data_IF_247641157451
#
_entry.id   IF_247641157451
#
_cell.length_a   1.000
_cell.length_b   1.000
_cell.length_c   1.000
_cell.angle_alpha   90.00
_cell.angle_beta   90.00
_cell.angle_gamma   90.00
#
_symmetry.space_group_name_H-M   'P 1'
#
loop_
_entity.id
_entity.type
_entity.pdbx_description
1 polymer ?
#
# COMPACT_ATOMS: atom_id res chain seq x y z
N UNK A 1 -3.20 -37.26 13.43
CA UNK A 1 -3.95 -36.40 14.76
C UNK A 1 -2.97 -34.83 13.56
N UNK A 2 -3.91 -34.67 12.60
CA UNK A 2 -3.45 -33.05 11.78
C UNK A 2 -3.40 -32.36 12.78
N UNK A 3 -2.67 -31.46 13.18
CA UNK A 3 -2.68 -30.25 13.49
C UNK A 3 -2.92 -28.77 12.29
N UNK A 4 -3.77 -28.39 12.58
CA UNK A 4 -4.29 -27.50 11.98
C UNK A 4 -3.73 -26.46 12.24
N UNK A 5 -2.74 -25.94 11.24
CA UNK A 5 -1.69 -24.73 11.49
C UNK A 5 -2.90 -23.83 11.16
N UNK A 6 -3.27 -23.09 12.06
CA UNK A 6 -4.27 -22.02 11.88
C UNK A 6 -3.64 -21.31 11.33
N UNK A 7 -3.54 -20.62 10.21
CA UNK A 7 -3.33 -19.61 9.16
C UNK A 7 -4.11 -18.45 9.90
N UNK A 8 -3.76 -17.78 10.61
CA UNK A 8 -4.20 -16.53 10.77
C UNK A 8 -3.31 -15.08 9.65
N UNK A 9 -4.45 -16.15 8.82
CA UNK A 9 -4.69 -14.98 7.66
C UNK A 9 -5.33 -13.71 8.01
N UNK A 10 -4.81 -12.22 8.77
CA UNK A 10 -5.37 -11.09 8.49
C UNK A 10 -6.00 -10.78 7.59
N UNK A 11 -7.30 -10.70 7.67
CA UNK A 11 -8.08 -10.43 6.13
C UNK A 11 -7.86 -8.97 6.05
N UNK A 12 -7.42 -8.91 4.50
CA UNK A 12 -6.41 -7.75 4.18
C UNK A 12 -7.98 -7.05 3.32
N UNK A 13 -8.16 -5.85 3.87
CA UNK A 13 -9.63 -5.55 3.48
C UNK A 13 -10.21 -3.81 3.32
N UNK A 14 -10.78 -3.17 2.68
CA UNK A 14 -11.04 -1.74 2.64
C UNK A 14 -11.31 -1.78 4.26
N UNK A 15 -11.32 -0.31 5.20
CA UNK A 15 -12.12 -0.30 5.56
C UNK A 15 -13.70 0.76 5.09
N UNK A 16 -14.35 0.94 6.35
CA UNK A 16 -15.61 1.81 5.60
C UNK A 16 -15.81 2.48 5.14
N UNK A 17 -14.64 3.54 5.70
CA UNK A 17 -14.68 4.54 5.37
C UNK A 17 -13.96 4.87 3.87
N UNK A 18 -13.49 3.77 3.49
CA UNK A 18 -12.53 3.55 2.37
C UNK A 18 -13.57 3.11 0.93
N UNK A 19 -14.65 2.10 1.72
CA UNK A 19 -15.52 1.40 1.00
C UNK A 19 -17.03 2.66 0.65
N UNK A 20 -16.76 3.73 1.05
CA UNK A 20 -18.01 4.75 1.33
C UNK A 20 -17.74 5.83 -0.66
N UNK A 21 -16.73 5.42 -0.73
CA UNK A 21 -15.80 6.39 -2.10
C UNK A 21 -16.62 5.52 -3.21
N UNK A 22 -17.59 6.30 -4.13
CA UNK A 22 -18.00 5.57 -5.70
C UNK A 22 -16.80 5.13 -6.32
N UNK A 23 -17.76 3.64 -6.51
CA UNK A 23 -16.59 2.73 -7.78
C UNK A 23 -16.72 3.56 -8.73
N UNK A 24 -15.51 4.24 -9.19
CA UNK A 24 -15.17 3.83 -10.92
C UNK A 24 -15.22 3.01 -11.47
N UNK A 25 -16.03 3.25 -12.29
CA UNK A 25 -16.24 2.03 -13.26
C UNK A 25 -14.84 1.30 -13.62
N UNK A 26 -14.68 0.41 -13.54
CA UNK A 26 -13.26 -0.51 -13.82
C UNK A 26 -12.06 -0.21 -13.33
N UNK A 27 -11.96 0.09 -12.26
CA UNK A 27 -10.69 0.12 -11.86
C UNK A 27 -10.81 -0.02 -9.75
N UNK A 28 -11.36 -1.47 -9.70
CA UNK A 28 -11.62 -1.71 -8.42
C UNK A 28 -10.30 -1.69 -7.85
N UNK A 29 -10.07 -0.51 -6.61
CA UNK A 29 -8.41 -0.70 -6.33
C UNK A 29 -8.44 -2.09 -5.08
N UNK A 30 -7.09 -2.76 -5.30
CA UNK A 30 -6.83 -4.05 -4.45
C UNK A 30 -6.07 -3.22 -3.20
N UNK A 31 -6.50 -3.93 -2.04
CA UNK A 31 -5.82 -3.86 -0.85
C UNK A 31 -4.84 -5.20 -1.27
N UNK A 32 -3.10 -5.37 -0.96
CA UNK A 32 -2.74 -6.36 -0.67
C UNK A 32 -1.59 -6.35 0.48
N UNK A 33 -1.30 -7.57 1.30
CA UNK A 33 0.23 -7.11 1.80
C UNK A 33 0.98 -7.02 0.82
N UNK A 34 2.21 -7.24 1.26
CA UNK A 34 3.40 -7.28 0.43
C UNK A 34 4.98 -7.38 1.60
N UNK A 35 6.24 -7.62 1.66
CA UNK A 35 7.14 -7.85 1.74
C UNK A 35 8.07 -6.84 1.11
N UNK A 36 8.53 -5.47 1.12
CA UNK A 36 9.22 -4.69 0.47
C UNK A 36 10.84 -4.60 1.20
N UNK A 37 11.57 -4.77 0.94
CA UNK A 37 13.18 -4.41 1.66
C UNK A 37 13.20 -5.11 2.64
N UNK A 38 12.46 -6.22 3.09
CA UNK A 38 12.24 -7.31 4.17
C UNK A 38 11.73 -6.44 5.24
N UNK A 39 10.70 -5.23 4.93
CA UNK A 39 9.31 -4.81 5.77
C UNK A 39 8.29 -4.90 5.34
N UNK A 40 7.56 -5.54 6.20
CA UNK A 40 6.26 -6.33 6.04
C UNK A 40 5.61 -5.14 5.81
N UNK A 41 4.88 -4.79 5.20
CA UNK A 41 3.69 -4.01 4.80
C UNK A 41 2.29 -4.89 4.95
N UNK A 42 1.45 -4.02 6.29
CA UNK A 42 0.29 -4.88 6.23
C UNK A 42 -1.08 -4.60 4.72
N UNK A 43 -1.22 -3.13 4.28
CA UNK A 43 -1.80 -2.66 3.34
C UNK A 43 -1.22 -1.82 2.49
N UNK A 44 -1.05 -2.46 1.22
CA UNK A 44 -0.67 -1.65 -0.40
C UNK A 44 -1.79 -1.59 -1.03
N UNK A 45 -2.07 -0.07 -1.24
CA UNK A 45 -3.10 0.29 -2.23
C UNK A 45 -2.61 0.02 -3.53
N UNK A 46 -3.10 -0.38 -4.37
CA UNK A 46 -3.29 -0.61 -5.83
C UNK A 46 -3.64 -0.10 -6.74
N UNK A 47 -3.38 1.04 -7.44
CA UNK A 47 -4.43 1.80 -8.22
C UNK A 47 -3.50 1.30 -9.68
N UNK A 48 -4.06 0.69 -10.58
CA UNK A 48 -4.23 0.67 -12.04
C UNK A 48 -4.33 1.60 -13.06
N UNK A 49 -4.83 3.09 -12.69
CA UNK A 49 -4.94 4.08 -13.31
C UNK A 49 -3.71 4.82 -13.73
N UNK A 50 -3.29 4.62 -12.49
CA UNK A 50 -1.54 5.48 -12.89
C UNK A 50 -0.28 4.62 -12.70
N UNK A 51 0.90 5.02 -13.33
CA UNK A 51 1.75 4.29 -14.03
C UNK A 51 3.05 4.73 -12.74
N UNK A 52 2.53 5.33 -11.98
CA UNK A 52 3.76 5.70 -11.22
C UNK A 52 3.36 4.80 -9.57
N UNK A 53 4.35 4.31 -8.77
CA UNK A 53 4.25 3.75 -7.89
C UNK A 53 4.93 4.93 -6.52
N UNK A 54 3.63 5.02 -5.82
CA UNK A 54 3.55 5.67 -4.27
C UNK A 54 3.72 5.39 -3.31
N UNK A 55 4.63 5.81 -2.33
CA UNK A 55 5.26 5.27 -0.98
C UNK A 55 4.57 6.88 -0.13
N UNK A 56 4.24 6.45 1.10
CA UNK A 56 4.05 7.81 2.10
C UNK A 56 5.02 7.67 3.11
N UNK A 57 5.50 9.39 3.41
CA UNK A 57 6.72 9.27 4.33
C UNK A 57 6.64 8.82 4.83
N UNK A 58 5.59 8.48 6.17
CA UNK A 58 5.67 7.60 7.42
C UNK A 58 6.25 5.88 6.85
N UNK A 59 5.66 5.36 5.47
CA UNK A 59 5.86 4.17 5.11
C UNK A 59 7.38 3.99 5.42
N UNK A 60 8.15 5.25 4.11
CA UNK A 60 9.27 5.14 4.09
C UNK A 60 10.16 4.81 5.22
N UNK A 61 9.80 6.27 6.14
CA UNK A 61 10.89 6.50 7.56
C UNK A 61 10.66 5.09 8.07
N UNK A 62 9.84 4.35 8.24
CA UNK A 62 9.31 3.10 8.94
C UNK A 62 10.16 2.05 8.43
N UNK A 63 10.16 1.91 7.01
CA UNK A 63 10.65 0.75 6.27
C UNK A 63 12.30 0.84 6.56
N UNK A 64 12.92 2.27 6.89
CA UNK A 64 14.53 2.34 7.24
C UNK A 64 15.27 2.01 6.20
N UNK A 65 14.68 2.64 4.90
CA UNK A 65 15.33 2.33 3.68
C UNK A 65 16.74 3.13 3.45
N UNK A 66 16.80 4.21 4.23
CA UNK A 66 17.94 4.69 4.52
C UNK A 66 19.37 4.66 3.55
N UNK A 67 19.48 5.84 2.91
CA UNK A 67 20.58 6.31 1.98
C UNK A 67 20.39 7.53 1.65
N UNK A 68 19.04 8.30 1.69
CA UNK A 68 19.16 9.52 0.96
C UNK A 68 17.87 10.32 2.08
N UNK A 69 18.77 11.71 2.26
CA UNK A 69 17.13 11.96 3.07
C UNK A 69 16.06 12.67 2.30
N UNK A 70 15.46 12.38 2.13
CA UNK A 70 13.55 13.11 1.61
C UNK A 70 13.69 14.15 1.44
N UNK A 71 13.70 15.13 0.92
CA UNK A 71 13.53 16.61 1.02
C UNK A 71 12.03 16.80 0.35
N UNK A 72 11.10 16.90 0.71
CA UNK A 72 9.85 17.72 0.61
C UNK A 72 10.16 19.07 -0.43
N UNK A 73 9.48 18.75 -1.62
CA UNK A 73 9.22 19.60 -3.20
C UNK A 73 7.51 19.98 -3.28
N UNK A 74 8.12 21.18 -3.58
CA UNK A 74 6.56 22.13 -3.60
C UNK A 74 6.38 21.76 -5.45
N UNK A 75 5.90 20.59 -6.17
CA UNK A 75 5.64 20.45 -7.50
C UNK A 75 4.49 19.55 -7.54
N UNK A 76 3.68 20.18 -8.66
CA UNK A 76 2.78 19.00 -9.47
C UNK A 76 3.81 17.88 -9.80
N UNK A 77 2.95 17.25 -9.41
CA UNK A 77 2.97 15.75 -10.09
C UNK A 77 2.73 15.68 -11.35
N UNK A 78 3.46 15.90 -11.98
CA UNK A 78 3.46 15.69 -13.60
C UNK A 78 3.96 15.04 -14.34
N UNK A 79 2.99 13.91 -15.44
CA UNK A 79 3.81 13.10 -16.53
C UNK A 79 3.43 11.65 -16.06
N UNK A 80 2.34 11.40 -15.79
CA UNK A 80 1.64 9.86 -15.70
C UNK A 80 0.58 9.71 -16.54
#
# INVERSE_FOLDING_TARGET
MDVESTNNTRLIQFDQEERRRPSTQGNDALVIGALLANFKIERVFIYSGNSVDILFGKAYDQMQLGGTPLEAVDTSLYGF
#
